data_IF_683378534441
#
_entry.id   IF_683378534441
#
_cell.length_a   1.000
_cell.length_b   1.000
_cell.length_c   1.000
_cell.angle_alpha   90.00
_cell.angle_beta   90.00
_cell.angle_gamma   90.00
#
_symmetry.space_group_name_H-M   'P 1'
#
loop_
_entity.id
_entity.type
_entity.pdbx_description
1 polymer ?
#
# COMPACT_ATOMS: atom_id res chain seq x y z
N UNK A 1 12.97 -25.31 -37.21
CA UNK A 1 13.03 -25.53 -35.59
C UNK A 1 13.68 -24.45 -34.85
N UNK A 2 15.12 -24.43 -34.97
CA UNK A 2 15.40 -23.02 -33.77
C UNK A 2 15.27 -21.67 -34.37
N UNK A 3 15.12 -21.28 -35.78
CA UNK A 3 14.64 -20.21 -36.13
C UNK A 3 12.87 -19.55 -35.80
N UNK A 4 12.09 -20.98 -36.08
CA UNK A 4 10.32 -20.59 -35.72
C UNK A 4 10.57 -20.60 -34.34
N UNK A 5 11.78 -21.19 -33.44
CA UNK A 5 11.40 -21.12 -31.83
C UNK A 5 11.70 -19.98 -31.53
N UNK A 6 12.70 -18.85 -32.29
CA UNK A 6 13.13 -18.09 -31.81
C UNK A 6 12.15 -16.66 -32.49
N UNK A 7 11.29 -16.98 -33.78
CA UNK A 7 10.65 -16.03 -34.15
C UNK A 7 9.27 -16.14 -33.55
N UNK A 8 9.07 -17.14 -32.93
CA UNK A 8 7.62 -17.19 -32.16
C UNK A 8 7.71 -16.62 -30.32
N UNK A 9 8.87 -16.12 -30.36
CA UNK A 9 9.24 -15.06 -29.54
C UNK A 9 8.91 -13.72 -29.41
N UNK A 10 8.33 -13.27 -30.92
CA UNK A 10 7.90 -11.97 -30.73
C UNK A 10 9.10 -10.43 -30.24
N UNK A 11 8.12 -9.62 -29.70
CA UNK A 11 8.90 -8.72 -29.30
C UNK A 11 9.74 -9.16 -28.13
N UNK A 12 9.61 -10.04 -27.38
CA UNK A 12 9.33 -10.28 -25.62
C UNK A 12 10.91 -10.76 -25.75
N UNK A 13 12.02 -11.08 -26.12
CA UNK A 13 13.40 -11.78 -26.69
C UNK A 13 13.33 -12.31 -26.27
N UNK A 14 14.88 -12.53 -26.77
CA UNK A 14 15.16 -13.77 -26.27
C UNK A 14 16.47 -14.35 -25.67
N UNK A 15 16.20 -15.15 -24.31
CA UNK A 15 17.55 -15.78 -23.60
C UNK A 15 18.37 -16.40 -24.49
N UNK A 16 19.75 -16.67 -24.31
CA UNK A 16 20.54 -17.82 -24.23
C UNK A 16 21.55 -17.90 -23.72
N UNK A 17 21.22 -19.01 -23.27
CA UNK A 17 22.34 -19.64 -22.14
C UNK A 17 23.45 -20.64 -22.49
N UNK A 18 24.88 -20.33 -22.30
CA UNK A 18 25.78 -21.27 -22.28
C UNK A 18 26.66 -21.26 -21.44
N UNK A 19 27.28 -22.34 -20.79
CA UNK A 19 27.79 -22.60 -19.96
C UNK A 19 29.87 -23.09 -20.22
N UNK A 20 29.62 -22.52 -21.22
CA UNK A 20 31.05 -22.43 -22.09
C UNK A 20 31.55 -23.71 -22.37
N UNK A 21 32.90 -23.65 -22.83
CA UNK A 21 34.07 -25.13 -23.03
C UNK A 21 34.11 -26.32 -22.30
N UNK A 22 34.38 -25.06 -20.96
CA UNK A 22 34.70 -25.83 -19.68
C UNK A 22 34.15 -26.91 -18.71
N UNK A 23 32.45 -26.40 -19.11
CA UNK A 23 31.71 -27.45 -18.27
C UNK A 23 31.17 -28.26 -19.57
N UNK A 24 31.81 -29.09 -19.62
CA UNK A 24 31.54 -30.53 -20.39
C UNK A 24 30.65 -31.70 -20.15
N UNK A 25 30.70 -32.12 -18.69
CA UNK A 25 29.81 -32.79 -17.99
C UNK A 25 29.56 -32.09 -16.71
N UNK A 26 28.14 -31.64 -16.36
CA UNK A 26 27.03 -31.69 -15.67
C UNK A 26 26.39 -32.98 -15.15
N UNK A 27 25.69 -32.84 -13.83
CA UNK A 27 25.44 -34.27 -13.12
C UNK A 27 23.98 -33.86 -13.53
N UNK A 28 23.18 -34.39 -13.87
CA UNK A 28 21.89 -34.58 -14.20
C UNK A 28 20.97 -33.64 -13.31
N UNK A 29 21.62 -33.65 -11.21
CA UNK A 29 20.64 -32.79 -10.50
C UNK A 29 21.11 -31.09 -10.75
N UNK A 30 21.95 -31.00 -11.25
CA UNK A 30 22.08 -29.18 -11.64
C UNK A 30 21.65 -29.12 -12.72
N UNK A 31 21.73 -29.77 -14.17
CA UNK A 31 21.06 -30.01 -14.77
C UNK A 31 19.73 -29.44 -14.44
N UNK A 32 18.60 -30.24 -14.10
CA UNK A 32 17.27 -29.87 -13.18
C UNK A 32 17.31 -29.23 -12.60
N UNK A 33 18.23 -28.89 -11.71
CA UNK A 33 18.21 -27.65 -11.15
C UNK A 33 17.99 -26.11 -11.93
N UNK A 34 19.14 -26.07 -12.60
CA UNK A 34 18.77 -25.15 -13.68
C UNK A 34 17.82 -24.87 -15.11
N UNK A 35 17.69 -26.50 -15.61
CA UNK A 35 16.36 -26.42 -15.84
C UNK A 35 15.00 -26.04 -15.34
N UNK A 36 14.53 -26.02 -13.99
CA UNK A 36 13.98 -25.74 -13.18
C UNK A 36 13.74 -23.88 -13.05
N UNK A 37 14.91 -23.23 -12.60
CA UNK A 37 14.94 -21.82 -12.96
C UNK A 37 14.86 -21.59 -13.79
N UNK A 38 15.22 -21.72 -15.49
CA UNK A 38 14.52 -21.30 -16.67
C UNK A 38 12.99 -21.37 -16.94
N UNK A 39 12.35 -22.46 -16.48
CA UNK A 39 11.54 -22.54 -16.68
C UNK A 39 10.30 -21.21 -16.18
N UNK A 40 11.12 -20.90 -14.83
CA UNK A 40 10.13 -19.74 -14.32
C UNK A 40 10.44 -18.52 -14.66
N UNK A 41 11.05 -18.44 -16.21
CA UNK A 41 11.69 -17.05 -16.91
C UNK A 41 10.45 -17.20 -18.06
N UNK A 42 9.94 -15.59 -18.23
CA UNK A 42 8.60 -15.70 -19.46
C UNK A 42 9.27 -15.33 -20.73
N UNK A 43 10.19 -15.56 -20.84
CA UNK A 43 11.06 -15.48 -22.25
C UNK A 43 11.68 -16.88 -22.72
N UNK A 44 11.77 -16.68 -23.71
CA UNK A 44 12.35 -18.06 -24.17
C UNK A 44 13.34 -18.45 -24.56
N UNK A 45 14.13 -19.17 -24.18
CA UNK A 45 15.64 -19.74 -23.52
C UNK A 45 15.93 -20.78 -24.67
N UNK A 46 16.69 -20.26 -25.20
CA UNK A 46 18.15 -21.30 -25.32
C UNK A 46 19.46 -21.87 -25.35
N UNK A 47 19.04 -22.78 -24.39
CA UNK A 47 20.23 -23.79 -23.83
C UNK A 47 21.38 -24.79 -24.51
N UNK A 48 22.46 -23.97 -24.54
CA UNK A 48 23.59 -25.29 -25.33
C UNK A 48 23.62 -26.21 -24.07
N UNK A 49 23.44 -27.76 -24.16
CA UNK A 49 23.59 -28.47 -23.54
C UNK A 49 24.13 -29.91 -23.87
N UNK A 50 25.25 -30.40 -23.85
CA UNK A 50 25.99 -31.43 -24.28
C UNK A 50 24.79 -33.15 -23.61
N UNK A 51 24.64 -33.17 -22.92
CA UNK A 51 24.29 -33.84 -21.78
C UNK A 51 22.65 -34.48 -21.70
N UNK A 52 22.38 -35.55 -20.90
CA UNK A 52 21.25 -36.12 -21.10
C UNK A 52 20.19 -35.03 -20.68
N UNK A 53 18.80 -35.18 -21.60
CA UNK A 53 17.90 -33.45 -21.20
C UNK A 53 17.14 -33.77 -20.04
N UNK A 54 17.09 -33.16 -19.18
CA UNK A 54 16.45 -32.83 -17.78
C UNK A 54 15.43 -33.00 -17.91
N UNK A 55 14.63 -33.65 -16.82
CA UNK A 55 13.73 -33.93 -16.66
C UNK A 55 12.66 -33.06 -16.76
N UNK A 56 13.20 -31.60 -15.85
CA UNK A 56 12.21 -30.71 -15.18
C UNK A 56 12.55 -29.26 -16.25
N UNK A 57 12.67 -29.90 -17.93
CA UNK A 57 12.27 -28.89 -18.59
C UNK A 57 11.11 -28.32 -19.59
N UNK A 58 11.20 -26.81 -19.01
CA UNK A 58 10.13 -26.03 -19.61
C UNK A 58 9.80 -26.30 -20.57
N UNK A 59 8.45 -25.82 -21.50
CA UNK A 59 8.06 -25.85 -22.60
C UNK A 59 8.67 -24.29 -23.28
N UNK A 60 9.23 -23.54 -22.49
CA UNK A 60 9.97 -21.86 -22.92
C UNK A 60 10.91 -22.22 -23.47
N UNK A 61 12.11 -23.63 -22.86
CA UNK A 61 13.31 -23.60 -23.09
C UNK A 61 13.54 -24.47 -23.91
N UNK A 62 14.42 -24.58 -24.94
CA UNK A 62 14.80 -25.36 -25.89
C UNK A 62 16.46 -25.71 -26.07
N UNK A 63 16.93 -27.18 -25.76
CA UNK A 63 17.97 -27.41 -25.49
C UNK A 63 18.47 -27.58 -27.19
N UNK A 64 20.17 -27.46 -26.98
CA UNK A 64 20.90 -27.50 -28.36
C UNK A 64 21.72 -27.76 -28.13
N UNK A 65 22.63 -28.60 -28.96
CA UNK A 65 24.55 -29.17 -29.00
C UNK A 65 25.06 -27.95 -29.17
N UNK A 66 24.94 -27.49 -30.16
CA UNK A 66 25.29 -26.26 -30.56
C UNK A 66 24.48 -25.12 -31.46
N UNK A 67 24.88 -23.72 -30.95
CA UNK A 67 24.19 -22.62 -31.26
C UNK A 67 25.69 -21.75 -32.18
N UNK A 68 25.20 -21.48 -32.86
CA UNK A 68 26.16 -20.36 -33.80
C UNK A 68 26.67 -19.16 -33.25
N UNK A 69 27.43 -18.85 -32.11
CA UNK A 69 27.57 -17.58 -31.25
C UNK A 69 28.10 -16.21 -32.19
N UNK A 70 28.36 -16.50 -33.49
CA UNK A 70 28.95 -15.44 -33.81
C UNK A 70 27.90 -14.19 -34.91
N UNK A 71 26.51 -15.52 -35.09
CA UNK A 71 25.91 -15.13 -36.09
C UNK A 71 24.72 -14.09 -35.20
N UNK A 72 24.89 -14.62 -34.11
CA UNK A 72 23.81 -14.29 -32.75
C UNK A 72 24.53 -13.08 -32.39
N UNK A 73 26.09 -12.30 -31.75
CA UNK A 73 26.71 -11.65 -31.45
C UNK A 73 26.80 -10.89 -32.74
N UNK A 74 26.86 -10.49 -33.96
CA UNK A 74 26.52 -9.98 -35.30
C UNK A 74 25.21 -9.12 -35.07
N UNK A 75 24.30 -10.51 -34.59
CA UNK A 75 22.82 -9.59 -34.61
C UNK A 75 22.50 -8.77 -33.03
N UNK A 76 23.45 -9.04 -32.21
CA UNK A 76 23.14 -8.09 -31.23
C UNK A 76 23.51 -6.68 -31.11
N UNK A 77 24.75 -6.84 -31.72
CA UNK A 77 25.91 -5.65 -32.20
C UNK A 77 24.68 -4.37 -33.31
N UNK A 78 24.28 -5.23 -34.38
CA UNK A 78 23.52 -4.49 -34.88
C UNK A 78 22.11 -4.23 -34.36
N UNK A 79 21.48 -4.68 -33.15
CA UNK A 79 20.48 -4.40 -32.62
C UNK A 79 20.33 -2.92 -31.82
N UNK A 80 21.87 -3.45 -30.94
CA UNK A 80 22.33 -2.24 -30.08
C UNK A 80 22.86 -1.15 -31.41
N UNK A 81 22.94 -1.29 -32.29
CA UNK A 81 23.20 0.20 -32.91
C UNK A 81 22.03 0.77 -33.32
N UNK A 82 20.92 0.15 -33.95
CA UNK A 82 19.74 0.79 -34.46
C UNK A 82 19.20 0.90 -33.22
N UNK A 83 19.10 0.43 -31.87
CA UNK A 83 18.85 1.24 -30.38
C UNK A 83 19.24 2.15 -29.97
N UNK A 84 20.61 2.89 -30.61
CA UNK A 84 21.49 3.68 -30.58
C UNK A 84 21.37 4.62 -31.34
N UNK A 85 20.61 4.38 -32.42
CA UNK A 85 20.18 5.34 -33.81
C UNK A 85 19.14 6.27 -33.08
N UNK A 86 19.68 7.31 -32.90
CA UNK A 86 18.79 8.45 -32.64
C UNK A 86 18.65 9.78 -33.60
N UNK A 87 17.87 10.30 -34.19
CA UNK A 87 17.76 11.24 -35.36
C UNK A 87 18.75 12.00 -34.79
N UNK A 88 18.93 12.62 -33.74
CA UNK A 88 19.38 14.06 -33.43
C UNK A 88 20.58 13.04 -31.76
N UNK A 89 21.99 13.86 -32.42
CA UNK A 89 22.95 13.05 -30.81
C UNK A 89 22.56 13.85 -29.44
N UNK A 90 22.77 13.08 -29.07
CA UNK A 90 22.61 13.75 -27.79
C UNK A 90 22.97 14.88 -27.26
N UNK A 91 24.59 15.61 -27.62
CA UNK A 91 24.99 16.93 -27.55
C UNK A 91 24.39 17.42 -28.22
N UNK A 92 23.81 17.65 -29.33
CA UNK A 92 23.18 18.66 -30.38
C UNK A 92 21.37 18.41 -29.86
N UNK A 93 20.77 17.67 -29.14
CA UNK A 93 19.73 17.92 -28.35
C UNK A 93 20.02 19.04 -27.13
N UNK A 94 20.91 18.55 -26.25
CA UNK A 94 21.32 19.37 -25.24
C UNK A 94 21.57 20.93 -25.68
N UNK A 95 22.55 21.07 -26.74
CA UNK A 95 22.88 22.32 -27.01
C UNK A 95 21.36 23.26 -27.67
N UNK A 96 20.42 22.10 -28.71
CA UNK A 96 19.24 22.80 -28.47
C UNK A 96 18.42 23.70 -27.10
N UNK A 97 18.32 22.28 -25.94
CA UNK A 97 17.65 22.58 -25.10
C UNK A 97 17.80 23.85 -24.57
N UNK A 98 19.37 24.57 -24.11
CA UNK A 98 20.45 25.39 -23.56
C UNK A 98 19.54 26.54 -24.27
N UNK A 99 20.10 26.68 -25.67
CA UNK A 99 19.80 27.50 -26.46
C UNK A 99 18.34 28.40 -26.69
N UNK A 100 17.63 26.69 -26.15
CA UNK A 100 15.60 26.98 -26.14
C UNK A 100 15.57 27.79 -25.16
N UNK A 101 16.25 27.76 -23.84
CA UNK A 101 15.96 28.25 -22.33
C UNK A 101 16.87 29.72 -22.52
N UNK A 102 17.99 29.94 -23.40
CA UNK A 102 18.75 31.22 -23.33
C UNK A 102 17.88 32.45 -24.39
N UNK A 103 17.28 31.68 -25.16
CA UNK A 103 16.52 32.20 -25.85
C UNK A 103 14.73 33.27 -25.70
N UNK A 104 14.72 31.85 -25.30
CA UNK A 104 13.07 31.95 -24.65
C UNK A 104 13.08 32.61 -23.06
N UNK A 105 14.41 33.36 -22.81
CA UNK A 105 14.69 34.30 -21.09
C UNK A 105 14.08 33.23 -20.06
N UNK A 106 14.56 32.20 -20.13
CA UNK A 106 14.07 31.17 -19.33
C UNK A 106 12.71 30.62 -19.63
N UNK A 107 12.53 29.17 -19.20
CA UNK A 107 11.34 28.46 -19.92
C UNK A 107 10.23 28.55 -18.83
N UNK A 108 9.74 29.69 -18.49
CA UNK A 108 8.75 29.52 -16.82
C UNK A 108 7.56 28.64 -17.42
N UNK A 109 7.08 28.15 -18.50
CA UNK A 109 6.41 27.38 -18.69
C UNK A 109 6.80 25.98 -18.90
N UNK A 110 8.18 25.64 -18.57
CA UNK A 110 8.84 23.81 -18.20
C UNK A 110 8.80 24.12 -16.84
N UNK A 111 9.17 25.40 -16.15
CA UNK A 111 9.14 24.74 -14.62
C UNK A 111 8.10 24.46 -13.75
N UNK A 112 8.51 23.31 -13.11
CA UNK A 112 7.67 22.89 -12.22
C UNK A 112 6.59 23.37 -11.58
N UNK A 113 5.22 23.71 -11.34
CA UNK A 113 4.90 24.64 -10.95
C UNK A 113 5.33 24.68 -8.93
N UNK A 114 5.50 23.59 -8.52
CA UNK A 114 6.38 23.59 -7.37
C UNK A 114 7.55 24.44 -6.68
N UNK A 115 8.11 25.28 -7.46
CA UNK A 115 9.11 25.91 -7.74
C UNK A 115 8.84 27.40 -6.95
N UNK A 116 7.74 27.42 -7.45
CA UNK A 116 6.71 29.14 -7.05
C UNK A 116 5.67 29.38 -5.56
N UNK A 117 5.97 28.04 -4.84
CA UNK A 117 4.69 28.14 -4.03
C UNK A 117 5.94 28.39 -2.66
N UNK A 118 5.58 29.15 -1.77
CA UNK A 118 5.71 29.80 -0.50
C UNK A 118 5.67 27.56 0.49
N UNK A 119 6.87 27.98 1.06
CA UNK A 119 7.11 26.67 2.16
C UNK A 119 5.90 26.46 2.70
N UNK A 120 4.98 27.63 3.14
CA UNK A 120 3.49 27.00 4.13
C UNK A 120 2.33 25.99 2.64
N UNK A 121 2.31 26.72 1.32
CA UNK A 121 1.99 25.99 0.82
C UNK A 121 2.56 24.56 0.52
N UNK A 122 3.87 24.59 0.24
CA UNK A 122 4.43 23.45 -0.37
C UNK A 122 4.26 22.27 0.76
N UNK A 123 4.49 22.49 2.03
CA UNK A 123 3.88 21.85 3.23
C UNK A 123 2.07 21.44 3.65
N UNK A 124 1.53 22.30 2.97
CA UNK A 124 0.16 22.15 3.17
C UNK A 124 -0.36 22.56 4.58
N UNK A 125 0.17 23.21 5.71
CA UNK A 125 -0.35 23.34 7.10
C UNK A 125 -1.89 23.42 7.50
N UNK A 126 -2.74 23.52 6.73
CA UNK A 126 -4.11 23.90 6.79
C UNK A 126 -4.22 22.57 6.98
N UNK A 127 -4.12 21.46 6.04
CA UNK A 127 -4.21 19.91 6.14
C UNK A 127 -3.70 19.42 6.91
N UNK A 128 -2.35 19.85 7.50
CA UNK A 128 -1.90 19.10 8.40
C UNK A 128 -2.78 19.76 10.26
N UNK A 129 -2.83 20.57 10.53
CA UNK A 129 -3.61 21.52 11.08
C UNK A 129 -5.15 20.87 11.40
N UNK A 130 -5.85 20.76 10.18
CA UNK A 130 -7.02 19.80 10.84
C UNK A 130 -6.88 18.54 10.97
N UNK A 131 -6.11 17.72 10.26
CA UNK A 131 -5.60 16.29 10.63
C UNK A 131 -5.08 16.13 12.34
N UNK A 132 -4.27 17.11 12.64
CA UNK A 132 -4.04 17.09 14.30
C UNK A 132 -5.06 17.43 15.05
N UNK A 133 -6.47 18.33 14.51
CA UNK A 133 -7.40 18.43 15.67
C UNK A 133 -8.10 17.41 15.19
N UNK A 134 -8.87 16.88 13.99
CA UNK A 134 -9.11 15.46 14.16
C UNK A 134 -8.80 14.58 14.84
N UNK A 135 -7.75 13.96 15.11
CA UNK A 135 -6.61 13.43 16.26
C UNK A 135 -7.02 13.83 17.48
N UNK A 136 -6.53 14.77 18.09
CA UNK A 136 -6.98 15.69 19.20
C UNK A 136 -8.35 14.94 19.91
N UNK A 137 -9.21 15.91 18.74
CA UNK A 137 -10.65 15.62 19.12
C UNK A 137 -11.26 13.78 19.44
N UNK A 138 -10.34 12.87 18.92
CA UNK A 138 -11.06 11.89 18.77
C UNK A 138 -10.20 11.13 20.53
N UNK A 139 -8.81 11.66 20.74
CA UNK A 139 -8.11 11.29 22.19
C UNK A 139 -8.73 11.76 22.81
N UNK A 140 -9.20 13.38 22.80
CA UNK A 140 -10.48 13.87 23.97
C UNK A 140 -11.18 13.13 24.39
N UNK A 141 -12.00 12.58 23.05
CA UNK A 141 -13.81 11.70 23.08
C UNK A 141 -13.30 10.67 23.90
N UNK A 142 -12.48 10.21 23.54
CA UNK A 142 -12.19 8.38 23.97
C UNK A 142 -11.96 8.62 25.43
N UNK A 143 -10.63 9.91 25.68
CA UNK A 143 -9.97 10.04 27.18
C UNK A 143 -11.42 10.14 28.10
N UNK A 144 -12.25 11.16 27.38
CA UNK A 144 -13.47 11.38 28.05
C UNK A 144 -14.75 10.86 28.65
N UNK A 145 -14.68 9.47 27.62
CA UNK A 145 -15.98 8.33 27.48
C UNK A 145 -14.99 7.31 28.62
N UNK A 146 -13.81 7.10 28.67
CA UNK A 146 -13.00 6.44 29.36
C UNK A 146 -13.02 6.66 30.95
N UNK A 147 -13.26 7.93 31.33
CA UNK A 147 -12.95 8.76 32.53
C UNK A 147 -14.08 8.61 33.07
N UNK A 148 -15.27 8.75 32.45
CA UNK A 148 -16.67 8.68 32.36
C UNK A 148 -17.29 7.38 32.74
N UNK A 149 -17.07 6.44 32.16
CA UNK A 149 -17.31 4.82 32.55
C UNK A 149 -16.32 4.69 33.92
N UNK A 150 -14.87 4.91 33.84
CA UNK A 150 -14.57 4.96 35.60
C UNK A 150 -15.15 5.75 36.56
N UNK A 151 -15.57 6.93 36.49
CA UNK A 151 -16.22 7.54 37.46
C UNK A 151 -18.25 7.11 37.51
N UNK A 152 -18.63 6.26 36.97
CA UNK A 152 -19.48 5.13 36.93
C UNK A 152 -19.35 3.90 37.41
N UNK A 153 -18.65 3.31 36.88
CA UNK A 153 -17.95 1.82 37.54
C UNK A 153 -17.57 2.14 39.03
N UNK A 154 -17.25 3.42 39.48
CA UNK A 154 -16.42 4.14 41.13
C UNK A 154 -17.94 4.28 41.92
N UNK A 155 -18.59 4.73 41.46
CA UNK A 155 -19.94 4.76 41.84
C UNK A 155 -21.16 4.04 42.43
N UNK A 156 -21.15 2.45 41.51
CA UNK A 156 -21.41 1.15 41.28
C UNK A 156 -20.84 0.71 42.90
N UNK A 157 -19.50 0.55 42.92
CA UNK A 157 -18.76 -0.09 43.62
C UNK A 157 -18.80 0.34 45.77
N UNK A 158 -19.39 2.12 45.46
CA UNK A 158 -19.73 2.37 46.79
C UNK A 158 -21.09 2.43 47.13
N UNK A 159 -22.36 2.26 45.83
CA UNK A 159 -23.45 1.95 46.28
C UNK A 159 -23.35 0.31 46.61
N UNK A 160 -23.14 -0.81 46.36
CA UNK A 160 -23.18 -2.03 46.63
C UNK A 160 -22.61 -2.22 48.08
N UNK A 161 -21.87 -1.58 48.73
CA UNK A 161 -20.89 -1.34 49.54
C UNK A 161 -21.88 -0.54 51.05
N UNK A 162 -22.38 0.14 50.64
CA UNK A 162 -23.93 1.00 51.45
C UNK A 162 -24.72 0.21 51.35
N UNK A 163 -25.53 -0.87 50.47
CA UNK A 163 -26.57 -1.20 50.28
C UNK A 163 -26.56 -2.30 51.01
N UNK A 164 -25.51 -2.99 51.39
CA UNK A 164 -24.95 -4.02 52.29
C UNK A 164 -25.02 -4.20 53.60
N UNK A 165 -24.54 -2.82 53.75
CA UNK A 165 -24.35 -2.41 55.43
C UNK A 165 -26.00 -1.43 55.81
N UNK A 166 -26.66 -1.59 54.74
CA UNK A 166 -27.85 -0.75 55.15
C UNK A 166 -28.37 -2.34 55.63
N UNK A 167 -28.74 -3.55 54.65
CA UNK A 167 -29.00 -5.07 55.03
C UNK A 167 -29.23 -5.20 56.20
N UNK A 168 -27.93 -5.07 56.32
CA UNK A 168 -27.60 -6.14 57.83
C UNK A 168 -28.27 -5.04 59.40
N UNK A 169 -28.17 -3.82 58.82
CA UNK A 169 -29.22 -2.95 60.06
C UNK A 169 -30.93 -2.90 59.62
N UNK A 170 -31.32 -3.60 58.53
CA UNK A 170 -33.27 -3.69 58.14
C UNK A 170 -33.01 -5.03 59.15
N UNK A 171 -32.41 -6.00 59.08
CA UNK A 171 -32.68 -6.92 59.80
C UNK A 171 -32.88 -6.78 61.54
N UNK A 172 -32.25 -6.59 61.93
CA UNK A 172 -32.59 -6.22 63.16
C UNK A 172 -33.54 -5.21 63.47
N UNK A 173 -34.00 -4.16 62.63
CA UNK A 173 -35.05 -3.37 62.85
C UNK A 173 -36.32 -3.70 62.51
N UNK A 174 -36.51 -5.22 61.25
CA UNK A 174 -37.47 -6.03 61.28
C UNK A 174 -38.61 -6.57 62.50
N UNK A 175 -37.46 -7.12 63.38
CA UNK A 175 -38.32 -7.90 64.39
C UNK A 175 -39.42 -6.93 65.26
N UNK A 176 -39.20 -5.33 65.23
CA UNK A 176 -39.48 -3.84 66.44
C UNK A 176 -40.69 -3.43 64.87
N UNK A 177 -40.81 -3.65 64.01
CA UNK A 177 -42.12 -2.87 63.19
C UNK A 177 -43.07 -3.53 62.53
N UNK A 178 -43.36 -5.13 63.08
CA UNK A 178 -44.64 -5.44 62.96
C UNK A 178 -45.29 -4.24 63.55
N UNK A 179 -46.21 -3.12 63.31
CA UNK A 179 -47.47 -2.82 63.51
C UNK A 179 -47.50 -1.15 63.10
N UNK A 180 -47.93 -1.12 61.80
CA UNK A 180 -48.35 -0.32 61.19
C UNK A 180 -48.87 -0.16 59.57
N UNK A 181 -50.37 -0.36 59.97
CA UNK A 181 -50.86 -0.66 58.40
C UNK A 181 -51.37 0.43 57.59
N UNK A 182 -51.65 0.13 56.21
CA UNK A 182 -52.30 1.08 55.39
C UNK A 182 -51.87 2.78 54.53
N UNK A 183 -52.06 2.62 53.01
CA UNK A 183 -53.14 2.08 52.13
C UNK A 183 -52.35 2.84 50.73
N UNK A 184 -52.90 2.59 49.44
CA UNK A 184 -53.18 2.75 48.51
C UNK A 184 -52.66 4.17 47.77
N UNK A 185 -52.32 4.28 46.16
CA UNK A 185 -53.48 4.10 45.39
C UNK A 185 -52.64 3.87 44.07
N UNK A 186 -52.91 3.13 43.27
CA UNK A 186 -53.80 2.79 41.60
C UNK A 186 -53.74 3.63 40.48
N UNK A 187 -53.12 3.62 40.13
CA UNK A 187 -53.60 4.03 38.13
C UNK A 187 -53.08 2.90 36.87
N UNK A 188 -54.81 2.84 36.55
CA UNK A 188 -54.66 1.14 35.73
C UNK A 188 -54.47 2.10 34.28
N UNK A 189 -53.95 0.94 33.38
CA UNK A 189 -53.69 0.79 32.24
C UNK A 189 -54.52 0.99 30.48
N UNK A 190 -55.59 1.85 30.47
CA UNK A 190 -56.49 1.67 29.15
C UNK A 190 -56.02 3.03 28.51
N UNK A 191 -55.41 3.39 27.51
CA UNK A 191 -55.47 4.23 26.59
C UNK A 191 -54.98 4.35 25.31
N UNK A 192 -55.20 3.88 24.29
CA UNK A 192 -54.35 3.84 22.76
C UNK A 192 -54.15 4.96 21.73
N UNK A 193 -52.89 4.36 20.88
CA UNK A 193 -52.08 5.20 20.19
C UNK A 193 -52.68 6.26 19.07
N UNK A 194 -51.40 7.03 19.29
CA UNK A 194 -51.61 8.37 18.37
C UNK A 194 -50.32 8.79 17.58
N UNK A 195 -50.05 8.18 16.17
CA UNK A 195 -49.05 8.05 15.16
C UNK A 195 -48.85 9.48 14.76
N UNK A 196 -47.51 9.83 14.68
CA UNK A 196 -46.79 10.62 13.71
C UNK A 196 -45.67 9.88 12.76
N UNK A 197 -45.49 9.27 11.95
CA UNK A 197 -44.20 9.07 11.39
C UNK A 197 -43.77 10.60 10.40
N UNK A 198 -42.64 11.13 10.81
CA UNK A 198 -42.22 11.71 9.53
C UNK A 198 -40.81 11.76 8.91
N UNK A 199 -41.06 11.16 7.60
CA UNK A 199 -39.29 10.87 7.05
C UNK A 199 -39.20 12.12 6.50
N UNK A 200 -38.11 12.13 6.46
CA UNK A 200 -37.23 13.41 6.03
C UNK A 200 -36.42 13.17 4.61
N UNK A 201 -36.89 14.01 3.44
CA UNK A 201 -36.24 13.88 2.61
C UNK A 201 -34.58 13.92 2.20
N UNK A 202 -33.71 12.90 1.82
CA UNK A 202 -32.45 13.45 1.40
C UNK A 202 -32.50 13.62 0.04
N UNK A 203 -32.71 15.22 -0.11
CA UNK A 203 -32.63 15.65 -1.13
C UNK A 203 -31.43 16.88 -1.59
N UNK A 204 -30.12 16.31 -1.90
CA UNK A 204 -29.69 17.80 -2.40
C UNK A 204 -28.80 17.32 -3.53
N UNK A 205 -29.60 17.75 -4.45
CA UNK A 205 -29.31 18.00 -6.13
C UNK A 205 -28.72 19.32 -6.00
N UNK A 206 -27.48 19.37 -6.93
CA UNK A 206 -27.09 20.26 -7.71
C UNK A 206 -25.00 20.41 -7.79
N UNK A 207 -24.34 19.50 -8.82
CA UNK A 207 -23.25 20.36 -9.58
C UNK A 207 -22.19 20.88 -8.40
N UNK A 208 -21.51 20.28 -8.04
CA UNK A 208 -20.07 20.72 -7.88
C UNK A 208 -18.62 19.69 -8.06
N UNK A 209 -18.47 19.71 -9.49
CA UNK A 209 -17.06 19.43 -9.49
C UNK A 209 -15.92 19.88 -8.84
N UNK A 210 -15.68 20.26 -7.64
CA UNK A 210 -14.73 20.51 -6.69
C UNK A 210 -14.90 19.78 -5.68
N UNK A 211 -15.82 18.77 -5.02
CA UNK A 211 -15.89 17.94 -4.39
C UNK A 211 -15.16 16.04 -4.67
N UNK A 212 -14.75 16.21 -5.66
CA UNK A 212 -13.92 15.12 -6.02
C UNK A 212 -12.38 15.52 -5.95
N UNK A 213 -11.94 16.80 -6.14
CA UNK A 213 -10.47 17.52 -6.32
C UNK A 213 -10.20 17.34 -5.19
N UNK A 214 -11.41 17.62 -3.51
CA UNK A 214 -10.87 17.84 -2.84
C UNK A 214 -10.53 16.29 -2.04
N UNK A 215 -11.87 15.57 -2.43
CA UNK A 215 -11.71 14.30 -1.76
C UNK A 215 -10.18 13.23 -2.74
N UNK A 216 -10.24 13.25 -3.37
CA UNK A 216 -8.78 12.67 -4.19
C UNK A 216 -7.59 13.50 -3.72
N UNK A 217 -7.49 14.58 -3.44
CA UNK A 217 -6.83 14.89 -2.64
C UNK A 217 -6.31 14.67 -1.71
N UNK A 218 -7.32 14.29 -0.45
CA UNK A 218 -7.45 13.82 0.59
C UNK A 218 -6.99 12.49 0.11
N UNK A 219 -7.27 11.73 -0.31
CA UNK A 219 -7.29 9.95 -0.88
C UNK A 219 -5.48 10.51 -1.02
N UNK A 220 -5.23 10.80 -2.09
CA UNK A 220 -3.83 11.13 -2.33
C UNK A 220 -2.90 11.67 -1.16
N UNK A 221 -2.98 12.34 -0.57
CA UNK A 221 -2.67 12.32 0.63
C UNK A 221 -2.63 11.60 2.12
N UNK A 222 -3.65 10.50 1.99
CA UNK A 222 -3.75 9.72 2.91
C UNK A 222 -2.73 8.42 2.59
N UNK A 223 -2.95 8.29 1.22
CA UNK A 223 -1.84 7.24 0.70
C UNK A 223 -0.17 7.68 0.61
N UNK A 224 0.42 9.28 0.59
CA UNK A 224 1.50 9.44 0.63
C UNK A 224 2.07 9.32 2.32
N UNK A 225 0.61 9.27 2.92
CA UNK A 225 1.36 10.09 4.38
C UNK A 225 1.73 8.54 4.86
N UNK A 226 0.73 7.23 3.91
CA UNK A 226 0.70 5.71 4.72
C UNK A 226 2.18 5.35 3.84
N UNK A 227 2.22 5.73 2.74
CA UNK A 227 4.06 5.08 2.60
C UNK A 227 4.74 5.67 2.82
N UNK A 228 4.83 7.00 3.27
CA UNK A 228 5.99 7.49 4.14
C UNK A 228 6.49 6.74 5.30
N UNK A 229 5.06 6.73 5.81
CA UNK A 229 5.23 5.45 7.57
C UNK A 229 5.12 4.52 7.02
N UNK A 230 4.78 4.05 6.02
CA UNK A 230 5.40 2.50 6.34
C UNK A 230 6.62 2.18 5.33
N UNK A 231 7.14 2.91 4.72
CA UNK A 231 8.13 3.11 4.33
C UNK A 231 9.61 3.53 5.11
N UNK A 232 8.99 4.34 6.09
CA UNK A 232 10.06 5.36 6.99
C UNK A 232 10.58 3.73 8.06
N UNK A 233 8.99 3.47 8.34
CA UNK A 233 8.99 1.94 9.52
C UNK A 233 10.09 0.77 8.62
N UNK A 234 9.36 0.30 7.47
CA UNK A 234 10.35 -0.80 6.69
C UNK A 234 11.51 -0.58 6.32
N UNK A 235 12.50 0.59 6.33
CA UNK A 235 13.71 0.83 5.30
C UNK A 235 14.55 0.76 6.82
N UNK A 236 14.07 1.65 8.02
CA UNK A 236 14.80 1.85 9.11
C UNK A 236 15.29 0.55 9.44
N UNK A 237 14.58 -0.81 9.76
CA UNK A 237 14.56 -2.29 10.19
C UNK A 237 15.57 -2.49 9.14
N UNK A 238 15.63 -2.57 8.44
CA UNK A 238 16.13 -3.39 7.21
C UNK A 238 17.23 -2.69 6.64
N UNK A 239 17.72 -1.42 7.03
CA UNK A 239 18.66 -0.93 6.72
C UNK A 239 19.90 -1.07 7.17
N UNK A 240 19.73 -0.24 8.53
CA UNK A 240 20.40 -0.59 9.97
C UNK A 240 21.38 -1.64 10.07
N UNK A 241 20.48 -2.95 9.74
CA UNK A 241 21.15 -4.05 9.50
C UNK A 241 22.11 -4.62 8.35
N UNK A 242 21.75 -3.48 7.58
CA UNK A 242 22.69 -3.86 6.09
C UNK A 242 23.88 -3.09 6.36
N UNK A 243 23.79 -1.96 6.84
CA UNK A 243 25.35 -1.02 6.98
C UNK A 243 25.82 -1.75 8.31
N UNK A 244 25.61 -2.50 9.65
CA UNK A 244 26.33 -3.26 10.45
C UNK A 244 26.95 -4.09 9.79
N UNK A 245 26.56 -4.91 8.61
CA UNK A 245 27.01 -6.17 8.53
C UNK A 245 28.41 -5.90 7.16
N UNK A 246 28.44 -4.66 6.80
CA UNK A 246 29.48 -4.31 5.70
C UNK A 246 30.57 -3.20 6.08
N UNK A 247 30.02 -2.58 6.98
CA UNK A 247 31.83 -2.23 8.37
C UNK A 247 31.82 -2.70 9.03
#
# INVERSE_FOLDING_TARGET
>A
EMEEFVQSSGENGIVVFTLGSMISSMTEERANVIASALAQIPQKVLWRHDGKKPDTLGPNTRLYKWIPQNDLLEKAVWLSTIHHDQPVKPLDRAVFWIEFVMRHKGAKHLRPAAHDLTWFQYHSLDVIGFLLACVATVVFVITKCFLFCYRTFAKTGKKQKRDCDFCEKREQASHLAVLASSASILVDPSKPSALKFEAYPTSFTKNEPDLMIFMERVTNMVYDLYFDFSFVTFNKKKWDKFYSEVL
#
